data_IF_391220083701
#
_entry.id   IF_391220083701
#
_cell.length_a   1.000
_cell.length_b   1.000
_cell.length_c   1.000
_cell.angle_alpha   90.00
_cell.angle_beta   90.00
_cell.angle_gamma   90.00
#
_symmetry.space_group_name_H-M   'P 1'
#
loop_
_entity.id
_entity.type
_entity.pdbx_description
1 polymer ?
#
# COMPACT_ATOMS: atom_id res chain seq x y z
N UNK A 1 2.85 41.62 -9.59
CA UNK A 1 2.10 43.24 -9.69
C UNK A 1 0.88 42.53 -8.80
N UNK A 2 0.06 42.58 -8.50
CA UNK A 2 -1.45 42.32 -8.00
C UNK A 2 -2.79 42.50 -8.42
N UNK A 3 -3.36 41.84 -9.65
CA UNK A 3 -4.83 42.71 -10.17
C UNK A 3 -5.88 43.21 -8.71
N UNK A 4 -6.36 43.86 -8.71
CA UNK A 4 -6.96 44.66 -7.84
C UNK A 4 -8.06 44.00 -7.50
N UNK A 5 -8.73 43.24 -8.32
CA UNK A 5 -9.73 42.29 -8.39
C UNK A 5 -9.35 41.03 -7.67
N UNK A 6 -8.94 40.78 -7.83
CA UNK A 6 -7.53 39.05 -7.06
C UNK A 6 -7.38 39.43 -5.64
N UNK A 7 -7.12 40.65 -5.23
CA UNK A 7 -7.03 40.81 -3.28
C UNK A 7 -8.45 40.69 -3.21
N UNK A 8 -9.59 41.35 -3.99
CA UNK A 8 -11.06 41.27 -3.25
C UNK A 8 -11.66 40.18 -3.18
N UNK A 9 -11.30 38.69 -3.89
CA UNK A 9 -11.72 37.65 -3.71
C UNK A 9 -11.21 36.81 -2.42
N UNK A 10 -10.11 37.16 -1.82
CA UNK A 10 -9.64 36.83 -0.78
C UNK A 10 -8.75 36.00 -0.89
N UNK A 11 -8.01 35.81 -2.20
CA UNK A 11 -6.70 34.94 -2.80
C UNK A 11 -5.51 35.38 -2.30
N UNK A 12 -4.86 34.02 -2.08
CA UNK A 12 -3.54 34.38 -1.50
C UNK A 12 -2.64 33.28 -2.07
N UNK A 13 -1.24 33.47 -2.85
CA UNK A 13 -0.40 32.25 -2.97
C UNK A 13 -0.48 30.85 -2.71
N UNK A 14 -0.87 30.81 -1.02
CA UNK A 14 -0.62 29.86 -0.55
C UNK A 14 -2.28 29.11 -1.15
N UNK A 15 -3.24 29.57 -1.51
CA UNK A 15 -4.00 29.22 -2.40
C UNK A 15 -3.71 28.52 -3.22
N UNK A 16 -3.33 29.10 -4.20
CA UNK A 16 -2.77 28.67 -5.45
C UNK A 16 -1.88 27.63 -5.77
N UNK A 17 -0.81 27.91 -4.46
CA UNK A 17 0.10 26.48 -4.48
C UNK A 17 -0.89 25.35 -3.37
N UNK A 18 -1.61 25.04 -2.61
CA UNK A 18 -2.65 24.03 -2.87
C UNK A 18 -3.09 23.65 -3.82
N UNK A 19 -3.88 24.48 -4.46
CA UNK A 19 -4.44 24.09 -5.98
C UNK A 19 -3.90 23.21 -7.07
N UNK A 20 -2.58 23.71 -7.01
CA UNK A 20 -1.21 23.01 -7.87
C UNK A 20 -0.87 21.68 -7.25
N UNK A 21 -1.52 21.51 -6.06
CA UNK A 21 -0.86 20.06 -5.47
C UNK A 21 -2.05 18.99 -6.48
N UNK A 22 -0.96 17.83 -6.50
CA UNK A 22 -1.69 17.04 -7.42
C UNK A 22 -2.94 16.52 -6.01
N UNK A 23 -4.13 16.26 -6.77
CA UNK A 23 -4.87 15.63 -6.04
C UNK A 23 -5.05 14.10 -6.65
N UNK A 24 -4.86 13.38 -5.19
CA UNK A 24 -4.66 11.71 -5.12
C UNK A 24 -6.37 11.24 -5.96
N UNK A 25 -5.69 10.23 -6.27
CA UNK A 25 -7.21 8.97 -6.88
C UNK A 25 -8.55 8.92 -6.15
N UNK A 26 -9.63 8.31 -6.36
CA UNK A 26 -10.70 8.36 -5.44
C UNK A 26 -10.86 7.33 -4.58
N UNK A 27 -9.89 6.44 -4.78
CA UNK A 27 -9.40 5.26 -4.13
C UNK A 27 -8.77 5.52 -2.72
N UNK A 28 -7.71 6.52 -3.47
CA UNK A 28 -6.61 7.02 -2.44
C UNK A 28 -6.54 6.97 -0.57
N UNK A 29 -7.70 7.32 0.05
CA UNK A 29 -8.09 7.70 0.90
C UNK A 29 -8.14 6.11 2.07
N UNK A 30 -9.14 5.02 1.16
CA UNK A 30 -9.04 3.81 1.53
C UNK A 30 -8.05 2.82 1.54
N UNK A 31 -7.14 3.03 0.43
CA UNK A 31 -5.49 2.09 0.44
C UNK A 31 -4.98 2.89 1.68
N UNK A 32 -4.94 4.37 1.95
CA UNK A 32 -4.11 4.85 2.82
C UNK A 32 -4.47 3.96 4.25
N UNK A 33 -5.58 3.98 4.73
CA UNK A 33 -5.77 3.46 5.92
C UNK A 33 -6.11 2.02 5.80
N UNK A 34 -6.55 1.11 4.67
CA UNK A 34 -6.07 -0.35 4.47
C UNK A 34 -4.41 -0.52 4.91
N UNK A 35 -3.45 -0.08 3.67
CA UNK A 35 -1.98 0.10 4.12
C UNK A 35 -1.55 0.25 5.47
N UNK A 36 -2.43 1.41 6.06
CA UNK A 36 -2.02 1.79 7.50
C UNK A 36 -2.23 0.40 8.58
N UNK A 37 -3.56 0.01 8.07
CA UNK A 37 -3.74 -1.14 8.90
C UNK A 37 -3.10 -2.33 8.42
N UNK A 38 -2.44 -2.47 7.96
CA UNK A 38 -1.85 -3.90 7.53
C UNK A 38 -0.21 -3.39 8.26
N UNK A 39 0.19 -2.12 8.02
CA UNK A 39 1.67 -1.61 8.58
C UNK A 39 1.38 -1.90 10.19
N UNK A 40 0.35 -1.63 10.58
CA UNK A 40 0.34 -1.49 12.34
C UNK A 40 -0.29 -2.78 12.82
N UNK A 41 -0.11 -3.80 12.17
CA UNK A 41 -0.66 -4.71 12.51
C UNK A 41 0.59 -5.65 13.00
N UNK A 42 0.00 -6.14 14.39
CA UNK A 42 1.15 -7.30 14.94
C UNK A 42 2.09 -7.98 14.42
N UNK A 43 1.32 -8.80 13.61
CA UNK A 43 2.59 -9.91 12.77
C UNK A 43 2.94 -9.08 11.41
N UNK A 44 2.67 -7.75 11.26
CA UNK A 44 3.42 -7.05 10.32
C UNK A 44 4.84 -7.03 10.36
N UNK A 45 5.71 -7.07 10.96
CA UNK A 45 7.14 -6.60 11.15
C UNK A 45 7.94 -7.60 10.18
N UNK A 46 8.01 -8.57 9.73
CA UNK A 46 8.60 -8.97 8.14
C UNK A 46 8.46 -8.20 7.16
N UNK A 47 7.42 -7.72 6.64
CA UNK A 47 6.86 -7.14 5.96
C UNK A 47 6.99 -5.59 5.75
N UNK A 48 7.65 -4.85 6.44
CA UNK A 48 7.59 -3.46 6.85
C UNK A 48 8.45 -2.78 5.97
N UNK A 49 9.53 -3.52 5.40
CA UNK A 49 10.43 -2.83 4.77
C UNK A 49 11.68 -3.66 3.86
N UNK A 50 11.92 -3.57 2.58
CA UNK A 50 12.63 -4.78 1.52
C UNK A 50 13.50 -5.46 2.56
N UNK A 51 13.60 -6.74 2.42
CA UNK A 51 14.55 -7.56 2.44
C UNK A 51 15.77 -7.43 2.62
N UNK A 52 16.65 -7.27 3.06
CA UNK A 52 18.23 -6.49 3.06
C UNK A 52 19.31 -7.63 2.53
N UNK A 53 19.51 -7.72 1.30
CA UNK A 53 20.22 -8.98 0.47
C UNK A 53 21.36 -9.03 1.33
N UNK A 54 22.22 -8.18 2.59
CA UNK A 54 23.13 -8.24 2.36
C UNK A 54 22.70 -9.10 4.31
N UNK A 55 21.92 -9.30 4.68
CA UNK A 55 21.11 -10.21 5.46
C UNK A 55 21.03 -11.63 5.30
N UNK A 56 20.52 -11.45 3.79
CA UNK A 56 19.72 -12.93 3.03
C UNK A 56 19.67 -12.53 1.82
N UNK A 57 21.44 -13.41 1.60
CA UNK A 57 22.22 -13.20 0.19
C UNK A 57 21.35 -13.78 -0.86
N UNK A 58 20.71 -14.77 -0.73
CA UNK A 58 20.03 -16.04 -2.16
C UNK A 58 18.48 -15.10 -2.35
N UNK A 59 17.72 -14.03 -1.05
CA UNK A 59 16.90 -14.21 -1.43
C UNK A 59 16.16 -13.54 -2.55
N UNK A 60 17.23 -12.63 -3.82
CA UNK A 60 16.79 -12.29 -4.64
C UNK A 60 17.34 -12.87 -5.88
N UNK A 61 17.96 -13.90 -5.85
CA UNK A 61 17.61 -14.99 -6.37
C UNK A 61 16.32 -16.07 -7.09
N UNK A 62 15.85 -16.28 -5.58
CA UNK A 62 14.69 -16.84 -5.81
C UNK A 62 13.27 -16.38 -6.03
N UNK A 63 13.64 -15.19 -5.40
CA UNK A 63 12.46 -13.82 -5.47
C UNK A 63 12.66 -13.03 -6.63
N UNK A 64 11.85 -13.10 -7.77
CA UNK A 64 12.05 -12.09 -8.86
C UNK A 64 11.58 -10.71 -8.51
N UNK A 65 10.35 -10.82 -8.12
CA UNK A 65 9.41 -9.78 -8.24
C UNK A 65 9.07 -9.61 -6.57
N UNK A 66 10.29 -8.87 -5.59
CA UNK A 66 10.29 -8.48 -4.15
C UNK A 66 8.94 -7.36 -4.24
N UNK A 67 7.90 -7.05 -2.75
CA UNK A 67 7.09 -6.60 -2.38
C UNK A 67 7.59 -6.10 -0.92
N UNK A 68 7.58 -4.98 -0.41
CA UNK A 68 6.59 -4.71 1.06
C UNK A 68 6.09 -3.56 1.32
N UNK A 69 5.47 -3.15 2.45
CA UNK A 69 5.23 -2.07 2.84
C UNK A 69 5.37 -1.00 2.19
N UNK A 70 6.68 -0.40 2.32
CA UNK A 70 7.28 0.63 2.26
C UNK A 70 7.05 1.03 0.90
N UNK A 71 7.21 0.01 0.14
CA UNK A 71 7.24 0.02 -0.98
C UNK A 71 5.99 0.23 -2.08
N UNK A 72 5.00 -0.18 -1.67
CA UNK A 72 3.25 0.15 -1.78
C UNK A 72 3.15 1.44 -1.06
N UNK A 73 3.70 1.99 -0.01
CA UNK A 73 3.05 2.97 0.05
C UNK A 73 3.56 4.16 -0.46
N UNK A 74 4.99 3.77 -0.99
CA UNK A 74 5.46 4.84 -2.02
C UNK A 74 4.63 4.85 -3.37
N UNK A 75 4.58 3.66 -3.99
CA UNK A 75 3.76 3.61 -4.56
C UNK A 75 2.59 4.22 -4.19
N UNK A 76 1.70 3.93 -3.58
CA UNK A 76 0.67 4.87 -3.42
C UNK A 76 0.32 6.72 -3.73
N UNK A 77 1.38 7.03 -2.21
CA UNK A 77 1.87 8.44 -2.43
C UNK A 77 2.53 8.68 -3.88
N UNK A 78 2.55 7.99 -4.87
CA UNK A 78 2.82 8.58 -6.14
C UNK A 78 1.68 8.23 -7.17
N UNK A 79 0.42 7.84 -6.75
CA UNK A 79 -1.06 7.72 -7.44
C UNK A 79 -0.80 6.14 -8.46
N UNK A 80 0.71 5.62 -7.69
CA UNK A 80 0.56 4.17 -9.26
C UNK A 80 -0.76 2.87 -8.64
N UNK A 81 -1.62 3.16 -7.98
CA UNK A 81 -2.92 2.26 -7.92
C UNK A 81 -3.74 3.10 -8.51
N UNK A 82 -3.99 2.99 -9.47
CA UNK A 82 -5.34 3.87 -10.10
C UNK A 82 -7.15 2.59 -9.67
N UNK A 83 -6.80 1.35 -9.64
CA UNK A 83 -7.41 0.49 -9.31
C UNK A 83 -7.11 -0.20 -7.30
N UNK A 84 -8.06 -1.07 -6.96
CA UNK A 84 -7.58 -1.48 -5.53
C UNK A 84 -7.38 -2.86 -5.70
N UNK A 85 -7.35 -3.49 -7.23
CA UNK A 85 -7.06 -4.95 -7.48
C UNK A 85 -5.60 -4.51 -7.53
N UNK A 86 -4.94 -3.96 -8.08
CA UNK A 86 -3.68 -3.05 -8.00
C UNK A 86 -2.87 -3.60 -7.03
N UNK A 87 -3.32 -2.80 -5.65
CA UNK A 87 -2.99 -2.59 -4.70
C UNK A 87 -3.23 -4.37 -3.92
N UNK A 88 -4.19 -4.96 -3.98
CA UNK A 88 -4.10 -5.64 -3.55
C UNK A 88 -3.25 -7.21 -4.03
N UNK A 89 -2.64 -7.27 -5.55
CA UNK A 89 -2.37 -7.76 -6.18
C UNK A 89 -0.81 -7.76 -5.52
N UNK A 90 -0.22 -6.11 -5.31
CA UNK A 90 1.20 -5.88 -4.71
C UNK A 90 0.77 -6.65 -3.38
N UNK A 91 0.14 -6.11 -2.52
CA UNK A 91 -0.37 -7.20 -0.72
C UNK A 91 -0.02 -8.70 -0.78
N UNK A 92 -1.06 -9.42 -2.23
CA UNK A 92 -1.06 -10.37 -2.19
C UNK A 92 0.76 -11.09 -2.63
N UNK A 93 1.46 -10.33 -3.17
CA UNK A 93 2.64 -10.60 -3.57
C UNK A 93 3.71 -10.55 -2.48
N UNK A 94 3.85 -9.60 -1.35
CA UNK A 94 4.36 -10.04 -0.06
C UNK A 94 3.97 -11.22 0.43
N UNK A 95 2.67 -11.86 0.25
CA UNK A 95 2.54 -12.77 1.44
C UNK A 95 2.83 -14.14 0.56
N UNK A 96 2.39 -13.99 -0.62
CA UNK A 96 2.86 -15.54 -1.79
C UNK A 96 4.50 -15.34 -1.61
N UNK A 97 5.17 -13.96 -1.68
CA UNK A 97 6.48 -14.42 -1.77
C UNK A 97 7.77 -14.68 -0.75
N UNK A 98 6.69 -14.50 1.11
CA UNK A 98 6.98 -15.23 1.90
C UNK A 98 6.58 -16.45 2.01
N UNK A 99 6.25 -16.95 1.30
CA UNK A 99 5.39 -18.50 1.30
C UNK A 99 6.45 -19.39 0.46
N UNK A 100 7.08 -18.16 -0.62
CA UNK A 100 7.65 -18.95 -1.67
C UNK A 100 9.46 -19.37 -0.98
N UNK A 101 9.14 -18.35 -0.71
CA UNK A 101 11.31 -18.40 0.13
C UNK A 101 10.98 -19.34 1.58
N UNK A 102 10.16 -18.83 2.41
CA UNK A 102 10.14 -19.55 3.74
C UNK A 102 8.80 -20.74 3.99
N UNK A 103 9.48 -21.83 4.00
CA UNK A 103 8.41 -22.98 4.65
C UNK A 103 7.60 -22.43 5.62
N UNK A 104 6.37 -23.42 5.21
CA UNK A 104 4.91 -22.92 5.93
C UNK A 104 5.09 -22.91 7.44
N UNK A 105 5.77 -23.95 7.90
CA UNK A 105 6.29 -23.96 9.60
C UNK A 105 6.77 -22.80 10.00
N UNK A 106 7.39 -21.98 9.35
CA UNK A 106 8.08 -20.96 9.99
C UNK A 106 7.48 -19.87 10.81
N UNK A 107 7.90 -19.12 11.75
CA UNK A 107 6.79 -17.86 11.97
C UNK A 107 6.24 -16.84 11.02
N UNK A 108 7.62 -16.59 10.03
CA UNK A 108 7.57 -15.51 8.58
C UNK A 108 5.86 -16.17 7.89
N UNK A 109 6.22 -17.25 7.89
CA UNK A 109 5.06 -17.69 6.96
C UNK A 109 3.46 -17.54 7.52
N UNK A 110 3.38 -17.87 8.77
CA UNK A 110 2.38 -17.52 9.88
C UNK A 110 1.94 -16.46 10.18
N UNK A 111 3.40 -15.09 9.65
CA UNK A 111 2.74 -13.44 9.62
C UNK A 111 1.94 -13.80 8.50
N UNK A 112 2.61 -13.83 7.70
CA UNK A 112 1.86 -13.58 6.40
C UNK A 112 0.06 -13.97 6.00
N UNK A 113 -0.07 -15.16 6.56
CA UNK A 113 -1.12 -15.72 6.39
C UNK A 113 -2.15 -15.38 7.81
N UNK A 114 -1.87 -14.21 8.89
CA UNK A 114 -2.15 -13.35 9.97
C UNK A 114 -2.72 -12.40 9.42
N UNK A 115 -1.86 -11.35 8.47
CA UNK A 115 -1.80 -10.63 8.11
C UNK A 115 -2.37 -10.21 6.52
N UNK A 116 -2.46 -11.53 5.67
CA UNK A 116 -3.30 -11.44 4.45
C UNK A 116 -5.08 -11.72 4.86
N UNK A 117 -5.12 -12.67 6.30
CA UNK A 117 -6.65 -12.32 6.66
C UNK A 117 -7.18 -11.23 6.63
N UNK A 118 -6.57 -10.52 7.72
CA UNK A 118 -6.48 -9.45 8.24
C UNK A 118 -7.10 -8.30 6.96
N UNK A 119 -6.52 -8.13 6.06
CA UNK A 119 -6.20 -7.40 5.06
C UNK A 119 -8.03 -7.80 4.15
N UNK A 120 -7.96 -9.01 4.23
CA UNK A 120 -9.38 -10.18 3.69
C UNK A 120 -10.42 -9.44 4.65
N UNK A 121 -10.40 -9.48 5.45
CA UNK A 121 -11.34 -8.76 6.68
C UNK A 121 -11.65 -7.41 6.69
N UNK A 122 -10.67 -6.93 6.24
CA UNK A 122 -10.55 -5.15 5.84
C UNK A 122 -11.40 -5.28 4.24
N UNK A 123 -11.33 -5.23 3.39
CA UNK A 123 -11.81 -5.74 2.44
C UNK A 123 -13.18 -5.80 2.34
N UNK A 124 -13.64 -6.71 3.07
CA UNK A 124 -15.05 -7.21 2.60
C UNK A 124 -15.89 -6.02 3.31
N UNK A 125 -15.26 -4.94 4.66
CA UNK A 125 -16.04 -3.91 5.36
C UNK A 125 -16.03 -2.99 4.41
N UNK A 126 -15.67 -2.67 2.90
CA UNK A 126 -15.90 -1.81 1.94
C UNK A 126 -16.36 -2.28 1.11
N UNK A 127 -17.97 -1.66 0.95
CA UNK A 127 -18.79 -2.19 -0.04
C UNK A 127 -18.62 -2.31 -1.34
N UNK A 128 -17.98 -0.92 -1.90
CA UNK A 128 -17.39 -0.61 -3.36
C UNK A 128 -16.53 -1.48 -3.49
N UNK A 129 -15.72 -2.35 -2.77
CA UNK A 129 -14.90 -3.20 -3.10
C UNK A 129 -14.84 -4.81 -3.11
N UNK A 130 -16.54 -4.83 -2.65
CA UNK A 130 -17.42 -6.23 -2.82
C UNK A 130 -17.17 -7.33 -3.75
N UNK A 131 -16.67 -6.52 -5.04
CA UNK A 131 -16.19 -7.42 -6.58
C UNK A 131 -15.07 -7.85 -5.90
N UNK A 132 -13.94 -7.60 -5.19
CA UNK A 132 -12.41 -8.24 -5.11
C UNK A 132 -12.53 -9.77 -4.03
N UNK A 133 -13.66 -10.10 -4.10
CA UNK A 133 -13.55 -10.97 -3.31
C UNK A 133 -14.74 -12.07 -4.09
N UNK A 134 -14.33 -12.05 -4.96
CA UNK A 134 -15.33 -13.38 -5.87
C UNK A 134 -14.24 -14.23 -6.13
N UNK A 135 -12.95 -13.35 -6.94
CA UNK A 135 -12.06 -13.86 -7.21
C UNK A 135 -10.77 -14.89 -6.18
N UNK A 136 -11.08 -14.83 -4.70
CA UNK A 136 -10.84 -15.57 -3.49
C UNK A 136 -10.91 -16.73 -3.47
#
# INVERSE_FOLDING_TARGET
MSIPAIRASGWTPAMDELARQPRHGPNFSQLQRLLSALQTHHFAWPFLQPVNRDEVADYYDVILNPMDFQTMETKLEQDAYEKPEEFVADAMLIFNNCRKYNNDTTPYAKCATKVEKTMWSLIKEIPEWSYLLDDK
#
